data_IF_158769416622
#
_entry.id   IF_158769416622
#
_cell.length_a   1.000
_cell.length_b   1.000
_cell.length_c   1.000
_cell.angle_alpha   90.00
_cell.angle_beta   90.00
_cell.angle_gamma   90.00
#
_symmetry.space_group_name_H-M   'P 1'
#
loop_
_entity.id
_entity.type
_entity.pdbx_description
1 polymer ?
#
# COMPACT_ATOMS: atom_id res chain seq x y z
N UNK A 1 -2.19 -1.62 31.59
CA UNK A 1 -1.78 -0.89 30.32
C UNK A 1 -2.96 -0.11 30.50
N UNK A 2 -1.93 0.71 28.73
CA UNK A 2 -2.94 1.98 28.59
C UNK A 2 -2.92 1.69 26.81
N UNK A 3 -3.67 2.36 26.30
CA UNK A 3 -3.36 2.90 24.75
C UNK A 3 -1.96 3.21 24.32
N UNK A 4 -1.59 2.46 23.17
CA UNK A 4 -0.35 3.44 22.72
C UNK A 4 0.46 1.62 23.08
N UNK A 5 0.03 1.48 24.07
CA UNK A 5 0.75 -0.02 24.87
C UNK A 5 0.95 -1.27 23.60
N UNK A 6 2.02 -2.18 23.31
CA UNK A 6 2.45 -3.17 22.72
C UNK A 6 1.93 -4.52 23.30
N UNK A 7 1.26 -5.34 22.99
CA UNK A 7 0.64 -6.30 23.71
C UNK A 7 0.38 -7.36 22.36
N UNK A 8 0.26 -8.86 23.30
CA UNK A 8 0.02 -10.32 22.52
C UNK A 8 -1.24 -10.42 22.64
N UNK A 9 -2.49 -11.48 22.22
CA UNK A 9 -3.02 -12.20 22.92
C UNK A 9 -2.88 -13.31 23.88
N UNK A 10 -2.85 -14.06 24.42
CA UNK A 10 -2.82 -15.04 25.23
C UNK A 10 -3.48 -16.12 24.80
N UNK A 11 -4.16 -15.85 24.49
CA UNK A 11 -5.90 -16.60 23.71
C UNK A 11 -5.75 -17.17 22.51
N UNK A 12 -4.82 -16.29 21.89
CA UNK A 12 -4.32 -17.11 20.19
C UNK A 12 -2.76 -17.19 20.05
N UNK A 13 -2.13 -17.81 21.46
CA UNK A 13 -0.79 -18.54 21.19
C UNK A 13 0.34 -17.12 21.59
N UNK A 14 -0.22 -16.00 21.28
CA UNK A 14 0.86 -14.50 21.69
C UNK A 14 1.78 -14.51 20.60
N UNK A 15 1.40 -15.17 19.66
CA UNK A 15 2.53 -15.08 18.31
C UNK A 15 1.99 -13.40 17.50
N UNK A 16 0.86 -13.03 17.44
CA UNK A 16 0.81 -11.60 16.57
C UNK A 16 0.71 -10.36 17.69
N UNK A 17 1.46 -9.02 17.04
CA UNK A 17 1.90 -7.86 17.99
C UNK A 17 0.86 -7.08 17.56
N UNK A 18 0.14 -6.71 18.62
CA UNK A 18 -0.72 -5.65 18.18
C UNK A 18 -0.56 -4.37 19.04
N UNK A 19 -0.69 -3.20 19.27
CA UNK A 19 -0.98 -1.82 19.53
C UNK A 19 -2.35 -1.44 19.83
N UNK A 20 -2.97 -0.80 21.82
CA UNK A 20 -3.41 -1.02 21.72
C UNK A 20 -4.38 0.22 21.40
N UNK A 21 -5.23 0.45 20.34
CA UNK A 21 -5.81 1.63 19.99
C UNK A 21 -7.21 2.28 21.04
N UNK A 22 -7.63 1.82 21.64
CA UNK A 22 -8.78 2.08 22.66
C UNK A 22 -8.76 1.08 23.78
N UNK A 23 -9.59 1.66 25.25
CA UNK A 23 -9.28 0.58 25.85
C UNK A 23 -10.95 1.39 26.84
N UNK A 24 -11.59 0.22 26.82
CA UNK A 24 -13.04 0.86 27.15
C UNK A 24 -13.35 -0.55 28.32
N UNK A 25 -13.74 -0.22 29.37
CA UNK A 25 -14.45 -1.14 30.56
C UNK A 25 -13.34 -2.08 31.06
N UNK A 26 -13.34 -3.20 30.73
CA UNK A 26 -12.80 -4.57 30.76
C UNK A 26 -12.13 -5.01 28.73
N UNK A 27 -12.18 -4.43 28.20
CA UNK A 27 -12.17 -4.77 27.25
C UNK A 27 -11.49 -3.17 26.36
N UNK A 28 -10.48 -3.88 24.97
CA UNK A 28 -9.30 -3.03 24.42
C UNK A 28 -10.17 -3.32 22.68
N UNK A 29 -9.26 -1.94 22.57
CA UNK A 29 -9.54 -2.37 20.58
C UNK A 29 -7.93 -2.36 20.11
N UNK A 30 -7.77 -3.11 19.62
CA UNK A 30 -6.48 -3.55 19.67
C UNK A 30 -5.98 -3.51 17.71
N UNK A 31 -5.26 -3.16 17.49
CA UNK A 31 -4.11 -3.02 16.11
C UNK A 31 -2.83 -3.36 15.57
N UNK A 32 -3.14 -4.31 14.84
CA UNK A 32 -2.15 -5.30 14.56
C UNK A 32 -0.95 -4.39 13.79
N UNK A 33 0.88 -4.72 14.19
CA UNK A 33 1.61 -4.04 14.25
C UNK A 33 1.84 -4.20 12.51
N UNK A 34 2.22 -5.74 12.39
CA UNK A 34 2.83 -6.06 10.62
C UNK A 34 1.51 -7.01 10.01
N UNK A 35 -0.04 -7.49 10.18
CA UNK A 35 -0.65 -7.63 9.62
C UNK A 35 -1.91 -6.67 9.72
N UNK A 36 -2.98 -5.93 8.98
CA UNK A 36 -3.98 -5.41 8.60
C UNK A 36 -5.27 -5.55 9.55
N UNK A 37 -5.18 -6.52 11.35
CA UNK A 37 -5.92 -6.74 12.06
C UNK A 37 -6.57 -5.28 12.55
N UNK A 38 -7.83 -5.87 12.88
CA UNK A 38 -8.61 -4.83 14.08
C UNK A 38 -8.68 -5.99 14.72
N UNK A 39 -8.85 -6.04 16.18
CA UNK A 39 -9.39 -6.57 16.89
C UNK A 39 -10.00 -6.15 18.30
N UNK A 40 -10.95 -6.86 19.20
CA UNK A 40 -11.67 -6.48 20.45
C UNK A 40 -11.08 -7.91 21.11
N UNK A 41 -10.40 -7.59 22.47
CA UNK A 41 -10.48 -8.38 23.17
C UNK A 41 -10.43 -8.07 25.17
N UNK A 42 -10.64 -8.69 25.77
CA UNK A 42 -10.70 -8.42 27.00
C UNK A 42 -9.31 -8.03 27.61
N UNK A 43 -9.13 -6.90 28.74
CA UNK A 43 -7.84 -6.19 29.20
C UNK A 43 -7.11 -7.73 29.55
N UNK A 44 -7.69 -8.70 30.01
CA UNK A 44 -7.22 -9.98 30.66
C UNK A 44 -6.20 -10.88 30.12
N UNK A 45 -6.63 -10.89 28.82
CA UNK A 45 -6.08 -11.76 27.73
C UNK A 45 -4.99 -11.17 27.21
N UNK A 46 -4.64 -9.83 27.48
CA UNK A 46 -3.81 -9.45 26.63
C UNK A 46 -2.51 -9.84 27.76
N UNK A 47 -1.41 -9.31 27.24
CA UNK A 47 0.29 -9.85 27.51
C UNK A 47 0.90 -8.21 27.30
N UNK A 48 1.52 -7.82 28.23
CA UNK A 48 2.44 -6.22 27.43
C UNK A 48 3.59 -6.95 27.12
N UNK A 49 3.92 -6.32 25.72
CA UNK A 49 5.40 -6.87 25.23
C UNK A 49 6.66 -5.81 25.48
N UNK A 50 7.80 -5.32 26.28
CA UNK A 50 8.31 -4.89 26.24
C UNK A 50 9.67 -5.01 25.26
N UNK A 51 9.97 -5.98 25.01
CA UNK A 51 10.78 -6.58 23.52
C UNK A 51 10.22 -6.91 22.66
N UNK A 52 9.37 -6.19 21.65
CA UNK A 52 8.69 -7.14 20.75
C UNK A 52 9.50 -7.43 19.46
N UNK A 53 10.96 -7.41 19.43
CA UNK A 53 11.86 -8.00 18.46
C UNK A 53 12.08 -9.36 19.03
N UNK A 54 11.94 -9.90 20.29
CA UNK A 54 12.07 -11.21 20.33
C UNK A 54 10.78 -12.14 20.74
N UNK A 55 9.59 -11.67 20.22
CA UNK A 55 8.64 -12.22 19.46
C UNK A 55 8.90 -13.08 18.20
N UNK A 56 8.74 -14.22 18.15
CA UNK A 56 9.06 -15.12 17.13
C UNK A 56 8.15 -14.69 15.74
N UNK A 57 6.79 -14.31 16.02
CA UNK A 57 6.16 -13.74 14.98
C UNK A 57 6.52 -11.96 14.47
N UNK A 58 6.99 -11.41 15.23
CA UNK A 58 7.32 -9.98 14.92
C UNK A 58 8.38 -10.15 14.34
N UNK A 59 9.90 -11.18 14.61
CA UNK A 59 10.97 -11.25 13.97
C UNK A 59 10.73 -12.04 12.49
N UNK A 60 9.89 -13.17 12.19
CA UNK A 60 9.55 -13.48 11.12
C UNK A 60 9.05 -12.30 10.06
N UNK A 61 8.20 -11.80 10.63
CA UNK A 61 7.82 -10.55 9.98
C UNK A 61 8.16 -9.25 9.51
N UNK A 62 9.18 -9.31 10.33
CA UNK A 62 10.44 -8.62 10.18
C UNK A 62 11.60 -8.67 8.97
N UNK A 63 11.82 -10.18 8.93
CA UNK A 63 12.78 -10.63 8.09
C UNK A 63 12.29 -11.00 6.99
N UNK A 64 10.74 -11.07 6.37
CA UNK A 64 9.57 -11.04 5.38
C UNK A 64 10.11 -9.78 5.04
N UNK A 65 9.77 -8.28 5.70
CA UNK A 65 9.74 -7.42 5.25
C UNK A 65 10.89 -6.79 4.61
N UNK A 66 12.50 -7.01 5.62
CA UNK A 66 13.27 -7.07 5.55
C UNK A 66 13.91 -7.50 3.89
N UNK A 67 13.25 -9.17 3.45
CA UNK A 67 13.74 -9.10 2.47
C UNK A 67 12.98 -8.80 1.50
N UNK A 68 11.58 -8.59 1.58
CA UNK A 68 10.76 -7.87 0.41
C UNK A 68 11.15 -6.84 -0.32
N UNK A 69 11.96 -5.74 0.92
CA UNK A 69 12.42 -4.97 0.48
C UNK A 69 13.62 -4.76 -0.17
N UNK A 70 14.56 -5.95 0.49
CA UNK A 70 15.66 -6.32 -0.57
C UNK A 70 15.88 -6.57 -1.81
N UNK A 71 14.58 -7.24 -2.15
CA UNK A 71 14.10 -7.95 -3.13
C UNK A 71 13.77 -7.20 -4.21
N UNK A 72 12.84 -6.24 -3.61
CA UNK A 72 12.54 -4.94 -4.25
C UNK A 72 13.53 -4.00 -4.97
N UNK A 73 15.00 -3.89 -4.27
CA UNK A 73 16.13 -2.97 -4.77
C UNK A 73 16.99 -3.78 -5.47
N UNK A 74 16.75 -4.92 -5.28
CA UNK A 74 18.16 -5.66 -6.19
C UNK A 74 16.84 -6.00 -7.75
N UNK A 75 15.77 -6.05 -7.78
CA UNK A 75 15.11 -6.19 -8.92
C UNK A 75 15.20 -5.21 -9.42
N UNK A 76 14.88 -3.79 -8.64
CA UNK A 76 15.23 -2.58 -9.53
C UNK A 76 16.72 -2.05 -10.01
N UNK A 77 17.71 -2.86 -9.59
CA UNK A 77 19.02 -2.57 -9.99
C UNK A 77 19.07 -3.20 -11.22
N UNK A 78 18.18 -4.61 -11.72
CA UNK A 78 18.28 -5.56 -12.53
C UNK A 78 17.54 -4.77 -13.68
N UNK A 79 16.36 -4.45 -12.84
CA UNK A 79 15.50 -3.60 -14.60
C UNK A 79 16.33 -2.73 -14.92
N UNK A 80 16.81 -1.61 -14.09
CA UNK A 80 18.23 -0.42 -14.69
C UNK A 80 18.88 -1.00 -15.03
N UNK A 81 19.75 -2.04 -15.37
CA UNK A 81 20.87 -2.85 -16.14
C UNK A 81 20.25 -3.57 -17.63
N UNK A 82 19.12 -4.08 -17.48
CA UNK A 82 18.53 -4.86 -18.71
C UNK A 82 18.04 -3.32 -19.38
N UNK A 83 17.55 -2.72 -19.13
CA UNK A 83 17.32 -1.29 -19.66
C UNK A 83 18.80 -0.92 -20.54
N UNK A 84 19.58 -1.31 -19.93
CA UNK A 84 21.41 -1.00 -20.52
C UNK A 84 22.29 -1.79 -21.43
N UNK A 85 20.97 -2.85 -21.94
CA UNK A 85 22.01 -3.91 -23.11
C UNK A 85 22.13 -2.86 -24.11
N UNK A 86 23.23 -3.74 -24.86
CA UNK A 86 24.49 -3.07 -25.72
C UNK A 86 23.88 -2.82 -27.21
N UNK A 87 23.10 -3.36 -27.20
CA UNK A 87 22.23 -3.82 -28.91
C UNK A 87 21.87 -2.24 -29.62
N UNK A 88 21.29 -1.44 -29.25
CA UNK A 88 20.85 -0.53 -29.81
C UNK A 88 21.28 0.88 -29.57
N UNK A 89 21.66 1.32 -30.67
CA UNK A 89 22.20 2.81 -31.30
C UNK A 89 22.90 3.80 -30.43
N UNK A 90 23.84 4.92 -30.64
CA UNK A 90 24.19 5.55 -30.55
C UNK A 90 23.43 7.02 -29.34
N UNK A 91 22.79 6.39 -29.08
CA UNK A 91 21.23 7.02 -28.06
C UNK A 91 21.57 7.04 -26.64
N UNK A 92 22.03 6.06 -25.90
CA UNK A 92 21.81 5.47 -24.47
C UNK A 92 23.40 5.87 -24.35
N UNK A 93 24.01 7.02 -24.74
CA UNK A 93 25.30 7.12 -24.13
C UNK A 93 25.38 8.26 -23.47
N UNK A 94 24.13 9.05 -23.34
CA UNK A 94 23.38 10.14 -23.20
C UNK A 94 23.14 10.07 -21.85
N UNK A 95 23.72 10.66 -20.97
CA UNK A 95 22.40 11.14 -19.43
C UNK A 95 20.97 10.80 -19.87
N UNK A 96 20.63 10.13 -19.12
CA UNK A 96 18.91 9.70 -19.06
C UNK A 96 18.45 10.01 -17.83
N UNK A 97 17.20 10.52 -17.76
CA UNK A 97 16.37 10.28 -16.27
C UNK A 97 15.40 9.27 -16.21
N UNK A 98 15.09 8.84 -15.13
CA UNK A 98 14.40 8.30 -14.60
C UNK A 98 12.57 8.81 -14.82
N UNK A 99 11.74 8.08 -14.92
CA UNK A 99 10.30 8.48 -14.68
C UNK A 99 9.39 7.42 -14.27
N UNK A 100 9.39 6.96 -13.13
CA UNK A 100 8.35 6.12 -12.42
C UNK A 100 7.16 6.42 -12.42
N UNK A 101 6.46 5.08 -12.15
CA UNK A 101 5.47 5.80 -12.11
C UNK A 101 4.63 6.58 -10.80
N UNK A 102 3.99 7.51 -10.27
CA UNK A 102 3.38 7.82 -9.02
C UNK A 102 1.63 7.58 -8.54
N UNK A 103 2.49 7.08 -7.39
CA UNK A 103 1.83 6.74 -6.62
C UNK A 103 0.57 7.40 -6.02
N UNK A 104 -0.98 7.47 -5.84
CA UNK A 104 -1.71 8.01 -4.74
C UNK A 104 -2.05 6.55 -3.90
N UNK A 105 -2.24 6.99 -2.39
CA UNK A 105 -2.13 5.82 -1.40
C UNK A 105 -3.02 6.47 -0.49
N UNK A 106 -4.12 5.88 -0.33
CA UNK A 106 -5.21 5.89 0.84
C UNK A 106 -4.96 4.88 1.57
N UNK A 107 -4.67 5.05 2.93
CA UNK A 107 -5.17 3.85 4.17
C UNK A 107 -6.14 4.71 5.01
N UNK A 108 -6.81 3.23 5.55
CA UNK A 108 -7.67 3.60 6.95
C UNK A 108 -6.57 3.13 8.04
N UNK A 109 -5.54 2.96 8.11
CA UNK A 109 -4.58 3.30 9.39
C UNK A 109 -3.01 4.07 9.02
N UNK A 110 -3.20 5.15 9.63
CA UNK A 110 -2.46 6.18 9.56
C UNK A 110 -0.76 5.59 9.93
N UNK A 111 -0.55 4.60 10.80
CA UNK A 111 0.51 3.57 11.13
C UNK A 111 1.04 2.58 9.27
N UNK A 112 -0.50 1.99 9.12
CA UNK A 112 0.66 1.27 8.03
C UNK A 112 0.21 2.65 6.67
N UNK A 113 0.04 3.49 6.51
CA UNK A 113 0.18 4.58 5.66
C UNK A 113 1.42 5.23 5.87
N UNK A 114 2.21 5.43 6.92
CA UNK A 114 3.34 5.64 7.33
C UNK A 114 4.46 4.86 6.57
N UNK A 115 4.52 3.46 7.17
CA UNK A 115 4.79 2.48 6.90
C UNK A 115 5.26 2.13 4.82
N UNK A 116 4.06 2.24 4.49
CA UNK A 116 3.78 1.90 3.29
C UNK A 116 4.87 3.45 2.53
N UNK A 117 4.45 4.63 2.86
CA UNK A 117 5.45 5.83 2.52
C UNK A 117 6.85 6.01 2.65
N UNK A 118 7.33 5.05 3.79
CA UNK A 118 8.95 4.63 4.42
C UNK A 118 9.56 3.78 2.83
N UNK A 119 8.49 2.75 2.91
CA UNK A 119 9.11 1.98 1.30
C UNK A 119 9.32 2.41 0.49
N UNK A 120 8.02 3.28 0.00
CA UNK A 120 8.09 4.10 -1.37
C UNK A 120 9.25 4.94 -1.94
N UNK A 121 9.69 6.23 -0.40
CA UNK A 121 10.42 6.74 -0.27
C UNK A 121 11.94 6.17 -0.54
N UNK A 122 12.35 4.67 0.13
CA UNK A 122 13.45 4.58 0.06
C UNK A 122 13.49 3.77 -1.01
N UNK A 123 12.49 3.28 -2.10
CA UNK A 123 12.62 2.72 -3.48
C UNK A 123 12.49 4.04 -4.81
N UNK A 124 12.29 5.07 -4.16
CA UNK A 124 12.23 6.38 -4.94
C UNK A 124 11.09 6.19 -6.48
N UNK A 125 10.36 6.11 -5.42
CA UNK A 125 8.46 5.71 -6.32
C UNK A 125 8.05 7.23 -5.65
N UNK A 126 8.14 8.26 -6.27
CA UNK A 126 7.28 9.29 -6.31
C UNK A 126 5.24 8.67 -6.06
N UNK A 127 5.43 9.25 -4.57
CA UNK A 127 4.03 9.05 -3.77
C UNK A 127 3.47 10.10 -2.99
N UNK A 128 2.16 10.13 -2.90
CA UNK A 128 1.55 11.13 -1.95
C UNK A 128 0.73 10.26 -0.90
N UNK A 129 0.11 10.51 -0.09
CA UNK A 129 -0.59 9.72 0.79
C UNK A 129 -1.49 10.20 1.39
N UNK A 130 -2.93 9.51 2.02
CA UNK A 130 -3.87 10.30 2.26
C UNK A 130 -4.44 9.43 3.34
N UNK A 131 -4.83 9.31 4.95
CA UNK A 131 -5.13 9.04 5.83
C UNK A 131 -6.53 9.19 5.98
N UNK A 132 -7.22 8.45 5.88
CA UNK A 132 -8.87 8.70 6.37
C UNK A 132 -9.43 7.22 6.46
N UNK A 133 -10.84 7.52 6.90
CA UNK A 133 -11.50 6.27 7.08
C UNK A 133 -12.50 5.83 5.98
N UNK A 134 -12.06 4.17 5.68
CA UNK A 134 -13.02 3.78 4.51
C UNK A 134 -13.80 4.41 4.21
N UNK A 135 -14.82 4.54 4.62
CA UNK A 135 -16.84 5.26 4.17
C UNK A 135 -15.83 6.64 3.36
N UNK A 136 -14.82 7.34 4.19
CA UNK A 136 -14.60 8.54 3.51
C UNK A 136 -13.64 8.73 1.72
N UNK A 137 -13.45 7.35 1.92
CA UNK A 137 -12.41 7.33 1.01
C UNK A 137 -12.56 7.82 -0.47
N UNK A 138 -14.25 7.23 -0.74
CA UNK A 138 -14.50 7.76 -2.26
C UNK A 138 -14.55 9.70 -2.24
N UNK A 139 -14.93 10.21 -1.09
CA UNK A 139 -15.11 11.54 -1.37
C UNK A 139 -13.34 11.88 -1.45
N UNK A 140 -12.55 11.36 -0.64
CA UNK A 140 -11.23 11.82 -0.46
C UNK A 140 -10.37 11.64 -1.98
N UNK A 141 -11.10 10.74 -2.90
CA UNK A 141 -10.39 10.26 -3.91
C UNK A 141 -10.88 10.83 -4.89
N UNK A 142 -12.03 11.22 -4.87
CA UNK A 142 -12.43 12.39 -5.90
C UNK A 142 -12.17 14.08 -5.65
N UNK A 143 -11.40 14.05 -4.69
CA UNK A 143 -11.10 15.46 -4.64
C UNK A 143 -9.44 15.23 -4.69
N UNK A 144 -9.18 14.20 -4.55
CA UNK A 144 -7.22 14.20 -4.68
C UNK A 144 -7.09 14.02 -5.99
N UNK A 145 -7.80 12.92 -6.88
CA UNK A 145 -7.11 12.51 -8.17
C UNK A 145 -6.88 13.53 -9.32
N UNK A 146 -7.82 14.52 -9.14
CA UNK A 146 -7.49 15.79 -10.48
C UNK A 146 -6.32 16.53 -9.73
N UNK A 147 -6.05 16.79 -8.81
CA UNK A 147 -5.01 17.23 -8.11
C UNK A 147 -3.53 16.81 -8.02
N UNK A 148 -3.76 15.24 -7.95
CA UNK A 148 -2.27 14.50 -7.91
C UNK A 148 -2.06 13.63 -9.02
N UNK A 149 -2.86 13.67 -9.80
CA UNK A 149 -2.97 12.69 -11.18
C UNK A 149 -1.77 11.70 -11.23
N UNK A 150 -2.27 10.72 -10.18
CA UNK A 150 -1.20 9.20 -10.09
C UNK A 150 -1.68 8.58 -11.44
N UNK A 151 -0.34 8.10 -11.54
CA UNK A 151 -0.58 6.48 -12.23
C UNK A 151 -0.71 5.38 -11.78
N UNK A 152 -0.76 5.46 -10.48
CA UNK A 152 -1.40 3.94 -9.71
C UNK A 152 -2.05 4.65 -8.67
N UNK A 153 -3.09 3.95 -8.14
CA UNK A 153 -3.31 4.57 -6.59
C UNK A 153 -3.99 3.10 -5.90
N UNK A 154 -3.33 3.02 -4.21
CA UNK A 154 -3.85 2.14 -3.26
C UNK A 154 -4.62 2.66 -2.46
N UNK A 155 -5.81 1.85 -2.53
CA UNK A 155 -6.59 2.12 -1.60
C UNK A 155 -6.96 0.57 -0.75
N UNK A 156 -6.58 1.08 0.22
CA UNK A 156 -6.08 0.55 1.55
C UNK A 156 -6.78 0.65 2.76
N UNK A 157 -6.83 -0.29 3.39
CA UNK A 157 -7.60 -0.45 4.81
C UNK A 157 -7.76 -1.33 5.97
N UNK A 158 -8.69 -1.45 6.81
CA UNK A 158 -9.31 -2.40 7.18
C UNK A 158 -10.44 -3.05 6.72
N UNK A 159 -10.74 -4.59 7.19
CA UNK A 159 -11.85 -5.45 6.25
C UNK A 159 -11.73 -6.55 7.26
N UNK A 160 -13.13 -7.01 7.07
CA UNK A 160 -13.14 -8.53 7.80
C UNK A 160 -14.26 -9.06 7.46
N UNK A 161 -14.69 -10.35 7.61
CA UNK A 161 -15.75 -11.22 7.37
C UNK A 161 -16.68 -10.78 8.41
N UNK A 162 -17.53 -10.21 8.41
CA UNK A 162 -18.51 -10.13 9.95
C UNK A 162 -19.29 -11.71 10.38
N UNK A 163 -18.70 -11.88 11.66
CA UNK A 163 -18.99 -12.89 12.27
C UNK A 163 -20.15 -13.99 12.43
N UNK A 164 -21.45 -13.41 12.19
CA UNK A 164 -22.86 -14.24 11.70
C UNK A 164 -23.12 -14.05 10.23
N UNK A 165 -22.33 -13.81 9.10
CA UNK A 165 -22.76 -13.85 8.00
C UNK A 165 -21.74 -15.15 7.38
N UNK A 166 -22.40 -16.30 6.60
CA UNK A 166 -22.04 -17.66 6.59
C UNK A 166 -21.65 -17.11 4.33
N UNK A 167 -22.12 -16.55 4.18
CA UNK A 167 -21.95 -16.74 2.72
C UNK A 167 -21.30 -15.23 2.11
N UNK A 168 -20.44 -15.91 2.15
CA UNK A 168 -18.69 -15.48 1.75
C UNK A 168 -18.75 -14.76 0.16
N UNK A 169 -19.94 -15.13 -0.71
CA UNK A 169 -19.97 -14.40 -1.39
C UNK A 169 -21.19 -13.33 -1.90
N UNK A 170 -21.47 -12.62 -0.55
CA UNK A 170 -21.94 -11.53 -0.52
C UNK A 170 -21.61 -10.92 -0.35
N UNK A 171 -21.10 -9.21 -0.73
CA UNK A 171 -20.30 -8.30 -0.19
C UNK A 171 -21.05 -7.87 0.74
N UNK A 172 -22.08 -7.74 1.33
CA UNK A 172 -22.67 -7.56 2.69
C UNK A 172 -22.17 -8.37 3.78
N UNK A 173 -21.66 -9.19 3.82
CA UNK A 173 -20.64 -9.92 4.36
C UNK A 173 -19.55 -9.37 5.26
N UNK A 174 -19.27 -8.52 4.64
CA UNK A 174 -17.83 -7.57 4.72
C UNK A 174 -17.91 -6.31 5.60
N UNK A 175 -17.26 -5.82 6.39
CA UNK A 175 -17.50 -4.89 7.08
C UNK A 175 -17.18 -3.57 6.09
N UNK A 176 -16.03 -3.29 5.59
CA UNK A 176 -15.66 -2.38 4.15
C UNK A 176 -15.73 -2.38 2.86
N UNK A 177 -15.78 -3.55 2.12
CA UNK A 177 -15.80 -4.46 0.89
C UNK A 177 -16.22 -3.25 0.19
N UNK A 178 -17.33 -2.54 0.60
CA UNK A 178 -18.23 -1.73 0.09
C UNK A 178 -17.80 -0.52 -0.13
N UNK A 179 -17.42 -0.24 0.98
CA UNK A 179 -16.54 1.21 0.75
C UNK A 179 -15.39 1.50 -0.75
N UNK A 180 -14.61 0.19 -0.21
CA UNK A 180 -13.52 0.33 -1.22
C UNK A 180 -13.86 -0.12 -2.50
N UNK A 181 -15.05 -0.88 -2.90
CA UNK A 181 -16.14 -1.35 -3.97
C UNK A 181 -16.36 0.62 -4.60
N UNK A 182 -16.51 1.07 -3.85
CA UNK A 182 -17.11 3.03 -4.55
C UNK A 182 -15.87 3.80 -4.52
N UNK A 183 -14.64 3.48 -4.18
CA UNK A 183 -13.71 4.24 -3.96
C UNK A 183 -13.12 3.52 -5.25
N UNK A 184 -13.16 2.33 -5.88
CA UNK A 184 -12.83 1.81 -6.88
C UNK A 184 -13.38 2.48 -8.12
N UNK A 185 -15.03 2.65 -8.01
CA UNK A 185 -15.85 3.05 -8.82
C UNK A 185 -15.31 4.64 -9.14
N UNK A 186 -15.17 5.56 -8.18
CA UNK A 186 -14.93 6.45 -8.07
C UNK A 186 -13.45 6.90 -9.32
N UNK A 187 -12.33 5.99 -8.69
CA UNK A 187 -11.24 5.93 -9.52
C UNK A 187 -11.77 5.44 -10.85
N UNK A 188 -12.25 5.03 -11.44
CA UNK A 188 -12.71 4.49 -12.83
C UNK A 188 -13.80 5.36 -13.50
N UNK A 189 -14.40 6.11 -12.77
CA UNK A 189 -15.31 7.20 -13.18
C UNK A 189 -14.19 8.76 -13.45
N UNK A 190 -12.90 8.83 -12.64
CA UNK A 190 -12.05 9.66 -13.34
C UNK A 190 -10.82 9.24 -14.45
N UNK A 191 -10.67 7.77 -14.42
CA UNK A 191 -10.32 7.27 -15.55
C UNK A 191 -10.80 5.67 -15.55
N UNK A 192 -11.37 5.87 -16.96
CA UNK A 192 -12.09 4.75 -17.19
C UNK A 192 -11.03 3.17 -18.06
N UNK A 193 -9.88 3.97 -17.78
CA UNK A 193 -8.95 3.02 -18.95
C UNK A 193 -8.17 2.53 -17.74
N UNK A 194 -8.16 1.01 -17.86
CA UNK A 194 -7.29 -0.29 -16.54
C UNK A 194 -5.52 0.22 -16.40
N UNK A 195 -5.49 0.69 -17.83
CA UNK A 195 -4.16 0.88 -18.27
C UNK A 195 -3.19 1.93 -17.89
N UNK A 196 -4.33 3.07 -18.14
CA UNK A 196 -3.78 4.34 -17.80
C UNK A 196 -3.63 5.04 -16.48
N UNK A 197 -4.75 4.00 -15.73
CA UNK A 197 -4.98 4.05 -14.06
C UNK A 197 -4.83 3.04 -13.49
N UNK A 198 -4.07 1.99 -12.75
CA UNK A 198 -3.86 1.42 -12.32
C UNK A 198 -4.05 1.14 -10.97
N UNK A 199 -5.32 0.37 -10.19
CA UNK A 199 -5.71 0.53 -8.97
C UNK A 199 -5.66 -0.85 -8.50
N UNK A 200 -4.98 -0.55 -7.42
CA UNK A 200 -4.84 -1.60 -6.64
C UNK A 200 -5.48 -1.67 -4.99
N UNK A 201 -6.48 -2.39 -4.80
CA UNK A 201 -7.47 -2.46 -4.02
C UNK A 201 -7.92 -3.08 -2.97
N UNK A 202 -8.20 -3.15 -1.52
CA UNK A 202 -8.81 -3.80 -0.28
C UNK A 202 -7.48 -4.31 0.43
N UNK A 203 -7.87 -5.11 1.91
CA UNK A 203 -7.58 -5.15 3.11
C UNK A 203 -7.96 -6.73 3.17
N UNK A 204 -7.37 -6.74 4.55
CA UNK A 204 -7.60 -8.75 5.09
C UNK A 204 -8.96 -9.12 5.19
N UNK A 205 -9.16 -10.09 4.39
CA UNK A 205 -9.99 -10.67 4.20
C UNK A 205 -11.33 -9.92 3.04
N UNK A 206 -11.01 -8.84 2.57
CA UNK A 206 -11.84 -8.22 1.40
C UNK A 206 -12.25 -9.28 0.40
N UNK A 207 -13.58 -8.96 0.15
CA UNK A 207 -14.44 -8.97 -1.18
C UNK A 207 -13.92 -9.18 -2.35
N UNK A 208 -12.83 -9.74 -2.95
CA UNK A 208 -11.55 -10.30 -3.75
C UNK A 208 -12.56 -9.82 -4.97
N UNK A 209 -13.50 -11.01 -5.14
CA UNK A 209 -14.07 -10.56 -6.91
C UNK A 209 -15.12 -9.14 -7.25
N UNK A 210 -15.59 -8.99 -5.73
CA UNK A 210 -16.79 -7.56 -6.19
C UNK A 210 -15.53 -6.17 -6.44
N UNK A 211 -14.06 -6.50 -5.69
CA UNK A 211 -13.23 -5.14 -6.64
C UNK A 211 -12.73 -5.45 -7.59
N UNK A 212 -12.41 -6.56 -8.07
CA UNK A 212 -11.88 -6.68 -9.56
C UNK A 212 -13.00 -6.20 -10.52
N UNK A 213 -14.42 -6.84 -9.96
CA UNK A 213 -15.55 -6.31 -11.11
C UNK A 213 -15.78 -4.51 -11.10
N UNK A 214 -15.59 -4.30 -9.73
CA UNK A 214 -15.38 -2.57 -9.64
C UNK A 214 -14.50 -2.13 -10.53
N UNK A 215 -13.33 -2.69 -11.20
CA UNK A 215 -12.32 -2.57 -11.89
C UNK A 215 -11.35 -1.88 -11.37
N UNK A 216 -10.60 -2.78 -9.91
CA UNK A 216 -9.34 -2.73 -9.60
C UNK A 216 -8.44 -3.44 -10.87
N UNK A 217 -7.38 -2.91 -10.90
CA UNK A 217 -6.51 -4.02 -11.41
C UNK A 217 -5.88 -5.43 -10.52
N UNK A 218 -5.66 -4.81 -8.99
CA UNK A 218 -5.14 -5.77 -7.84
C UNK A 218 -6.14 -5.53 -6.70
N UNK A 219 -6.47 -6.94 -6.53
CA UNK A 219 -6.95 -6.88 -4.95
C UNK A 219 -6.39 -7.71 -4.25
N UNK A 220 -6.81 -7.73 -2.95
CA UNK A 220 -6.35 -8.00 -1.61
C UNK A 220 -7.25 -9.57 -1.53
N UNK A 221 -6.69 -10.71 -0.62
CA UNK A 221 -7.08 -11.47 -0.02
C UNK A 221 -8.70 -12.48 -0.57
N UNK A 222 -7.71 -12.79 -2.41
CA UNK A 222 -8.37 -13.77 -3.01
C UNK A 222 -9.03 -15.11 -2.17
N UNK A 223 -7.99 -15.43 -1.00
CA UNK A 223 -8.43 -16.68 -0.10
C UNK A 223 -9.26 -16.23 1.58
N UNK A 224 -9.33 -14.96 1.30
CA UNK A 224 -10.10 -14.53 2.91
C UNK A 224 -9.56 -14.63 4.20
N UNK A 225 -7.90 -14.27 3.70
CA UNK A 225 -6.68 -14.52 5.29
C UNK A 225 -6.73 -13.09 5.27
N UNK A 226 -5.15 -13.39 6.47
CA UNK A 226 -5.04 -11.57 6.47
C UNK A 226 -4.03 -11.85 5.58
N UNK A 227 -3.88 -10.29 5.51
CA UNK A 227 -2.47 -9.87 3.96
C UNK A 227 -1.80 -8.91 5.21
N UNK A 228 -0.28 -8.86 4.51
CA UNK A 228 1.10 -8.48 5.28
C UNK A 228 0.63 -6.74 4.65
N UNK A 229 0.45 -5.88 5.54
CA UNK A 229 0.58 -4.53 5.18
C UNK A 229 1.30 -3.78 3.92
N UNK A 230 2.74 -4.80 3.81
CA UNK A 230 3.32 -4.17 2.53
C UNK A 230 2.82 -4.82 1.31
N UNK A 231 2.07 -6.07 1.28
CA UNK A 231 1.31 -6.88 0.04
C UNK A 231 1.18 -6.17 -1.12
N UNK A 232 0.62 -5.13 -0.46
CA UNK A 232 -0.18 -4.14 -1.94
C UNK A 232 0.47 -3.14 -2.70
N UNK A 233 2.07 -2.74 -1.64
CA UNK A 233 3.11 -1.81 -1.40
C UNK A 233 3.75 -2.53 -2.38
N UNK A 234 4.17 -3.66 -2.35
CA UNK A 234 5.05 -4.23 -3.40
C UNK A 234 4.27 -4.37 -4.96
N UNK A 235 3.18 -4.05 -5.17
CA UNK A 235 2.46 -4.84 -6.40
C UNK A 235 2.76 -3.34 -7.05
N UNK A 236 2.33 -1.64 -5.84
CA UNK A 236 2.45 -0.30 -6.81
C UNK A 236 3.60 -0.43 -6.89
N UNK A 237 4.60 -0.94 -6.21
CA UNK A 237 5.81 -0.75 -6.86
C UNK A 237 6.40 -1.27 -8.22
N UNK A 238 6.18 -2.74 -8.14
CA UNK A 238 6.41 -3.23 -9.55
C UNK A 238 5.67 -2.71 -10.72
N UNK A 239 4.36 -2.05 -10.33
CA UNK A 239 3.53 -1.39 -11.26
C UNK A 239 4.12 0.21 -11.66
N UNK A 240 4.89 0.74 -10.50
CA UNK A 240 6.00 1.94 -10.94
C UNK A 240 7.14 1.80 -11.83
N UNK A 241 7.52 0.94 -11.43
CA UNK A 241 8.79 -0.13 -11.89
C UNK A 241 8.90 -0.71 -13.52
N UNK A 242 7.98 -1.33 -13.89
CA UNK A 242 8.17 -2.01 -14.77
C UNK A 242 7.81 -0.91 -15.73
N UNK A 243 8.32 -1.38 -17.26
CA UNK A 243 8.10 -0.61 -18.26
C UNK A 243 6.71 -0.30 -18.73
N UNK A 244 6.13 0.56 -19.50
CA UNK A 244 4.85 1.12 -19.75
C UNK A 244 4.72 -0.21 -21.17
N UNK A 245 5.14 -0.43 -22.19
CA UNK A 245 5.07 -1.21 -22.92
C UNK A 245 5.19 -2.69 -22.38
N UNK A 246 5.37 -3.15 -21.10
CA UNK A 246 5.73 -4.01 -20.74
C UNK A 246 4.37 -4.83 -19.71
N UNK A 247 3.94 -6.13 -19.69
CA UNK A 247 3.27 -6.05 -18.59
C UNK A 247 3.45 -6.94 -17.11
N UNK A 248 3.12 -6.16 -16.36
CA UNK A 248 3.67 -7.05 -14.65
C UNK A 248 3.84 -8.11 -14.67
N UNK A 249 4.28 -8.75 -14.53
CA UNK A 249 4.68 -10.25 -14.24
C UNK A 249 3.97 -10.52 -12.94
N UNK A 250 2.35 -10.95 -13.31
CA UNK A 250 1.12 -11.37 -12.09
C UNK A 250 1.86 -12.30 -11.11
N UNK A 251 2.42 -13.40 -11.51
CA UNK A 251 2.97 -14.81 -11.21
C UNK A 251 4.29 -14.38 -9.84
N UNK A 252 4.98 -13.63 -11.04
CA UNK A 252 6.31 -13.29 -10.12
C UNK A 252 5.92 -12.25 -9.11
N UNK A 253 5.19 -11.24 -8.91
CA UNK A 253 4.44 -10.26 -8.15
C UNK A 253 3.80 -10.81 -6.59
N UNK A 254 3.03 -11.51 -6.87
CA UNK A 254 2.59 -12.44 -5.91
C UNK A 254 3.03 -13.11 -5.37
N UNK A 255 3.87 -14.18 -6.02
CA UNK A 255 5.08 -15.37 -5.30
C UNK A 255 6.16 -14.30 -4.35
N UNK A 256 6.28 -13.02 -4.83
CA UNK A 256 7.00 -12.03 -4.27
C UNK A 256 6.57 -11.13 -3.08
N UNK A 257 4.96 -11.49 -2.81
CA UNK A 257 4.02 -10.77 -1.43
C UNK A 257 4.53 -11.56 -0.23
N UNK A 258 4.51 -11.25 0.68
CA UNK A 258 4.29 -11.90 2.00
C UNK A 258 3.42 -13.33 2.63
N UNK A 259 1.85 -12.51 1.99
CA UNK A 259 0.58 -13.29 2.16
C UNK A 259 0.72 -13.99 1.04
N UNK A 260 1.39 -13.87 -0.47
CA UNK A 260 1.44 -14.93 -1.56
C UNK A 260 -0.14 -15.15 -2.75
N UNK A 261 0.08 -16.06 -3.03
CA UNK A 261 -1.52 -16.26 -4.42
C UNK A 261 -3.04 -15.99 -3.18
N UNK A 262 -2.87 -16.48 -2.09
CA UNK A 262 -4.08 -16.52 -0.71
C UNK A 262 -4.63 -14.87 -0.56
N UNK A 263 -3.50 -13.90 -1.10
CA UNK A 263 -3.25 -12.32 -0.48
C UNK A 263 -3.38 -11.79 -0.89
N UNK A 264 -2.59 -11.77 -2.17
CA UNK A 264 -3.42 -10.96 -3.09
C UNK A 264 -3.29 -11.49 -4.55
N UNK A 265 -4.45 -10.69 -5.51
CA UNK A 265 -4.56 -11.52 -7.13
C UNK A 265 -4.66 -10.06 -7.85
N UNK A 266 -4.60 -10.06 -8.95
CA UNK A 266 -5.09 -9.15 -10.03
C UNK A 266 -5.69 -9.85 -11.39
N UNK A 267 -5.55 -9.08 -12.10
CA UNK A 267 -5.73 -9.02 -14.08
C UNK A 267 -4.19 -8.56 -14.65
N UNK A 268 -4.15 -9.10 -15.89
CA UNK A 268 -2.68 -8.43 -16.87
C UNK A 268 -2.78 -6.99 -16.65
N UNK A 269 -1.93 -6.51 -16.43
CA UNK A 269 -1.87 -4.43 -16.40
C UNK A 269 -0.23 -4.48 -17.03
N UNK A 270 -0.30 -2.84 -17.68
CA UNK A 270 0.83 -2.58 -18.06
C UNK A 270 1.79 -1.84 -16.67
N UNK A 271 2.64 -1.84 -17.37
CA UNK A 271 3.63 -0.76 -16.26
C UNK A 271 3.71 0.77 -16.86
N UNK A 272 4.45 1.09 -15.56
CA UNK A 272 4.16 2.76 -15.41
C UNK A 272 5.30 3.44 -15.75
N UNK A 273 6.44 2.61 -15.82
CA UNK A 273 7.71 2.99 -16.02
C UNK A 273 8.55 3.51 -17.17
N UNK A 274 8.93 4.78 -17.20
CA UNK A 274 9.69 5.62 -18.47
C UNK A 274 10.69 6.00 -18.18
N UNK A 275 11.51 6.38 -19.40
CA UNK A 275 12.69 6.70 -19.42
C UNK A 275 12.86 8.26 -20.52
N UNK A 276 13.38 9.27 -20.36
CA UNK A 276 13.79 10.73 -20.82
C UNK A 276 14.89 10.89 -21.10
N UNK A 277 15.19 11.60 -21.79
CA UNK A 277 16.34 12.40 -22.37
C UNK A 277 16.09 13.68 -23.23
N UNK A 278 17.65 14.29 -23.18
CA UNK A 278 18.59 14.64 -22.14
C UNK A 278 18.17 14.63 -20.62
N UNK A 279 19.02 14.38 -19.80
CA UNK A 279 18.99 14.30 -18.33
C UNK A 279 19.00 15.98 -18.05
N UNK A 280 17.66 15.81 -17.25
CA UNK A 280 17.54 17.26 -16.71
C UNK A 280 18.32 17.62 -15.33
N UNK A 281 18.88 18.45 -15.78
CA UNK A 281 19.50 19.05 -14.86
C UNK A 281 18.52 19.80 -13.76
N UNK A 282 18.60 19.57 -12.13
CA UNK A 282 17.65 19.66 -11.57
C UNK A 282 17.27 21.50 -11.48
N UNK A 283 16.47 22.48 -11.84
CA UNK A 283 16.36 23.67 -11.82
C UNK A 283 16.71 24.33 -10.67
N UNK A 284 18.00 25.15 -11.12
CA UNK A 284 18.77 25.90 -10.01
C UNK A 284 17.75 26.58 -9.48
N UNK A 285 16.88 27.00 -8.39
CA UNK A 285 16.42 27.73 -7.40
C UNK A 285 17.35 28.67 -7.18
N UNK A 286 17.41 29.95 -8.12
CA UNK A 286 18.34 30.84 -7.32
C UNK A 286 17.27 31.22 -5.98
N UNK A 287 18.41 31.34 -5.21
CA UNK A 287 17.54 32.08 -3.59
C UNK A 287 16.83 33.22 -3.93
N UNK A 288 15.86 33.21 -3.33
CA UNK A 288 14.99 34.21 -3.10
C UNK A 288 14.97 35.05 -2.18
N UNK A 289 16.03 36.51 -2.82
CA UNK A 289 16.12 37.51 -1.98
C UNK A 289 14.97 37.97 -0.92
N UNK A 290 15.21 37.22 -0.29
CA UNK A 290 13.96 37.44 0.70
C UNK A 290 14.41 39.18 1.52
N UNK A 291 13.71 40.07 0.91
CA UNK A 291 14.13 41.28 1.30
C UNK A 291 12.51 41.93 2.34
N UNK A 292 13.17 41.29 3.91
CA UNK A 292 11.67 41.82 4.28
C UNK A 292 11.42 42.93 4.59
N UNK A 293 9.83 43.08 4.62
CA UNK A 293 9.31 43.74 4.71
C UNK A 293 7.98 43.58 6.15
N UNK A 294 8.58 43.65 7.40
CA UNK A 294 7.51 43.98 8.28
C UNK A 294 5.94 44.93 7.84
N UNK A 295 5.27 43.71 8.15
CA UNK A 295 3.74 44.93 8.22
C UNK A 295 2.90 43.72 9.06
N UNK A 296 3.03 44.76 10.31
CA UNK A 296 1.75 44.09 11.49
C UNK A 296 1.16 44.92 11.05
N UNK A 297 -0.34 43.99 11.08
CA UNK A 297 -1.65 44.95 11.25
C UNK A 297 -2.21 43.75 12.05
N UNK A 298 -3.01 44.39 13.52
CA UNK A 298 -3.69 43.81 14.34
C UNK A 298 -4.64 43.02 13.68
#
# INVERSE_FOLDING_TARGET
>A
MKQGDLVVRKSYGGDMLFRIAAVGGKDALLRGMDYRLLADAPIQDLQAVRYPDELGGTRTARIHTNESLRRMREERVRTASLSRQPNDSDYRRQPFFELPGKVLHLDGDANYLKKSMQVYNQLHVPAEGAHCLESQMPLVLQRLLPHVRPDIVVITGHDGVLKQREDLQHIGSYKNSLNFVHSVNVAREYERNRDSLVVVAGACQSHFEALLQAGANFASSPGRIMIHALDPVYVAVRAAFTPFRETINIADVIAHTISGMQGVGGIETVGKYRIGVPNMKPPTIAPSTITGSNVNVL
#
